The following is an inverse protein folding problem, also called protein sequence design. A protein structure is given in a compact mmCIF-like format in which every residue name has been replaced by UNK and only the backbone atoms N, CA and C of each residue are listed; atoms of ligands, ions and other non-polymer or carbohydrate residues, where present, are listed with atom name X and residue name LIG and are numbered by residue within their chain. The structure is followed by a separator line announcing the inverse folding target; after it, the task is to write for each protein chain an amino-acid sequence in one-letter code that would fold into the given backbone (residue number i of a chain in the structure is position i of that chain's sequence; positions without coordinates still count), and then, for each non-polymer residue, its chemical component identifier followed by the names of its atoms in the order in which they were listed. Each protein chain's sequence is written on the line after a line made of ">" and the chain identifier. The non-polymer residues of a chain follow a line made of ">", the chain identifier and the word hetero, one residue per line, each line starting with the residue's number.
data_IF_311380547081
#
_entry.id   IF_311380547081
#
_cell.length_a   1.000
_cell.length_b   1.000
_cell.length_c   1.000
_cell.angle_alpha   90.00
_cell.angle_beta   90.00
_cell.angle_gamma   90.00
#
_symmetry.space_group_name_H-M   'P 1'
#
loop_
_entity.id
_entity.type
_entity.pdbx_description
1 polymer ?
#
# COMPACT_ATOMS: atom_id res chain seq x y z
N UNK A 1 0.41 -8.74 -15.08
CA UNK A 1 0.91 -8.16 -13.33
C UNK A 1 1.71 -6.40 -14.15
N UNK A 2 1.31 -5.67 -13.21
CA UNK A 2 1.52 -4.19 -13.07
C UNK A 2 2.92 -3.62 -13.71
N UNK A 3 3.96 -4.54 -12.70
CA UNK A 3 5.46 -3.82 -13.07
C UNK A 3 5.83 -4.86 -14.96
N UNK A 4 5.10 -5.70 -15.32
CA UNK A 4 4.92 -6.79 -16.59
C UNK A 4 4.89 -5.69 -17.58
N UNK A 5 3.68 -5.23 -16.95
CA UNK A 5 2.69 -4.48 -18.20
C UNK A 5 3.34 -2.66 -18.40
N UNK A 6 3.90 -2.49 -17.74
CA UNK A 6 4.67 -1.55 -17.34
C UNK A 6 6.08 -1.32 -17.78
N UNK A 7 6.74 -2.48 -17.59
CA UNK A 7 7.81 -2.55 -17.69
C UNK A 7 9.10 -1.98 -16.93
N UNK A 8 8.23 -1.92 -16.15
CA UNK A 8 9.34 -1.86 -14.89
C UNK A 8 9.26 -2.64 -13.63
N UNK A 9 10.21 -2.16 -12.73
CA UNK A 9 10.69 -3.27 -11.40
C UNK A 9 9.21 -3.54 -10.44
N UNK A 10 8.93 -4.34 -9.70
CA UNK A 10 8.11 -4.59 -8.83
C UNK A 10 8.40 -3.79 -8.05
N UNK A 11 9.47 -3.52 -7.27
CA UNK A 11 9.79 -2.71 -6.60
C UNK A 11 9.81 -1.09 -6.45
N UNK A 12 9.80 -0.88 -8.25
CA UNK A 12 9.22 0.54 -8.37
C UNK A 12 7.93 0.64 -8.48
N UNK A 13 6.82 -0.20 -8.91
CA UNK A 13 5.70 -0.16 -8.74
C UNK A 13 5.34 0.06 -7.18
N UNK A 14 5.88 -1.02 -6.36
CA UNK A 14 5.68 -0.98 -4.82
C UNK A 14 5.59 0.06 -3.89
N UNK A 15 6.91 0.97 -4.04
CA UNK A 15 7.36 2.47 -3.72
C UNK A 15 6.28 3.11 -4.34
N UNK A 16 5.98 3.44 -5.53
CA UNK A 16 5.09 4.73 -5.81
C UNK A 16 4.17 4.16 -5.59
N UNK A 17 3.23 3.26 -5.45
CA UNK A 17 2.03 2.84 -5.06
C UNK A 17 1.79 3.18 -3.28
N UNK A 18 2.73 2.86 -2.74
CA UNK A 18 2.89 3.36 -1.06
C UNK A 18 3.33 4.77 -0.74
N UNK A 19 4.06 5.75 -2.05
CA UNK A 19 4.26 7.04 -1.78
C UNK A 19 3.29 7.87 -2.08
N UNK A 20 2.68 8.65 -1.46
CA UNK A 20 1.39 9.78 -1.66
C UNK A 20 2.05 10.80 -1.97
N UNK A 21 1.45 11.38 -3.12
CA UNK A 21 1.30 12.83 -3.51
C UNK A 21 2.91 12.85 -4.57
N UNK A 22 3.14 13.96 -4.45
CA UNK A 22 4.76 13.80 -5.13
C UNK A 22 6.22 13.73 -4.88
N UNK A 23 5.93 13.01 -3.60
CA UNK A 23 6.98 12.59 -3.01
C UNK A 23 7.29 11.06 -3.95
N UNK A 24 6.41 10.56 -4.49
CA UNK A 24 6.73 9.44 -5.23
C UNK A 24 7.22 9.48 -6.40
N UNK A 25 7.44 10.84 -6.73
CA UNK A 25 8.80 11.02 -7.91
C UNK A 25 9.71 10.80 -7.81
N UNK A 26 10.44 10.68 -6.03
CA UNK A 26 11.84 10.15 -6.23
C UNK A 26 11.70 8.25 -6.72
N UNK A 27 10.98 7.89 -6.77
CA UNK A 27 10.77 6.46 -7.19
C UNK A 27 10.66 6.42 -9.08
N UNK A 28 10.16 7.10 -9.68
CA UNK A 28 10.45 7.40 -11.10
C UNK A 28 9.81 8.18 -11.94
N UNK A 29 10.23 8.85 -13.28
CA UNK A 29 9.44 10.27 -13.61
C UNK A 29 8.30 10.47 -12.92
N UNK A 30 7.71 11.97 -13.53
CA UNK A 30 6.09 11.97 -13.43
C UNK A 30 5.25 10.88 -14.42
N UNK A 31 5.62 10.81 -15.62
CA UNK A 31 5.00 9.89 -16.36
C UNK A 31 5.02 8.57 -15.86
N UNK A 32 5.86 7.89 -15.50
CA UNK A 32 5.86 6.55 -14.50
C UNK A 32 5.16 6.67 -14.06
N UNK A 33 5.45 7.54 -12.82
CA UNK A 33 4.03 7.47 -11.77
C UNK A 33 3.05 7.54 -11.80
N UNK A 34 2.61 8.22 -13.58
CA UNK A 34 1.56 8.55 -13.73
C UNK A 34 0.68 7.25 -14.52
N UNK A 35 1.52 6.42 -15.52
CA UNK A 35 0.99 5.59 -15.22
C UNK A 35 0.96 4.48 -14.62
N UNK A 36 1.28 4.08 -13.50
CA UNK A 36 1.60 3.24 -12.43
C UNK A 36 0.26 3.16 -11.50
N UNK A 37 -0.30 4.63 -11.66
CA UNK A 37 -1.61 5.09 -10.59
C UNK A 37 -2.39 4.67 -11.68
N UNK A 38 -2.43 5.62 -12.51
CA UNK A 38 -3.47 4.78 -13.71
C UNK A 38 -3.97 3.93 -13.98
N UNK A 39 -2.98 2.63 -14.53
CA UNK A 39 -2.80 1.50 -14.96
C UNK A 39 -3.75 0.84 -13.33
N UNK A 40 -2.94 1.05 -12.16
CA UNK A 40 -3.74 0.28 -10.75
C UNK A 40 -5.03 0.60 -10.55
N UNK A 41 -5.36 1.81 -11.02
CA UNK A 41 -6.90 2.55 -10.51
C UNK A 41 -7.48 1.81 -11.55
N UNK A 42 -7.51 1.54 -13.25
CA UNK A 42 -8.36 1.15 -14.09
C UNK A 42 -8.68 -0.76 -13.50
N UNK A 43 -7.25 -1.17 -13.26
CA UNK A 43 -7.58 -2.15 -12.73
C UNK A 43 -7.89 -2.78 -11.16
N UNK A 44 -8.88 -1.83 -10.56
CA UNK A 44 -9.09 -1.74 -9.43
C UNK A 44 -8.23 -2.13 -8.31
N UNK A 45 -6.85 -1.85 -8.69
CA UNK A 45 -5.46 -2.32 -7.76
C UNK A 45 -5.34 -1.77 -6.37
N UNK A 46 -5.27 -2.21 -5.17
CA UNK A 46 -5.29 -2.19 -4.05
C UNK A 46 -3.95 -2.74 -3.10
N UNK A 47 -3.19 -2.45 -2.88
CA UNK A 47 -1.83 -2.93 -2.02
C UNK A 47 -2.58 -3.79 -1.02
N UNK A 48 -2.28 -5.12 -0.88
CA UNK A 48 -2.62 -6.25 0.12
C UNK A 48 -1.78 -5.68 1.52
N UNK A 49 -2.12 -5.11 2.37
CA UNK A 49 -1.16 -4.80 3.70
C UNK A 49 -0.95 -5.93 4.47
N UNK A 50 -1.67 -7.30 4.53
CA UNK A 50 -1.44 -8.82 4.67
C UNK A 50 -0.31 -9.19 3.94
N UNK A 51 -0.42 -8.73 2.88
CA UNK A 51 0.77 -9.26 2.09
C UNK A 51 2.06 -8.75 2.19
N UNK A 52 1.95 -7.17 2.38
CA UNK A 52 3.50 -6.24 2.91
C UNK A 52 4.00 -7.07 4.23
N UNK A 53 2.56 -7.36 5.34
CA UNK A 53 3.31 -7.30 6.78
C UNK A 53 3.97 -8.93 6.89
N UNK A 54 3.61 -9.93 5.99
CA UNK A 54 4.24 -10.94 5.62
C UNK A 54 5.99 -11.28 5.14
N UNK A 55 5.58 -10.19 4.07
CA UNK A 55 7.17 -10.08 3.66
C UNK A 55 8.04 -9.54 4.56
N UNK A 56 7.83 -8.13 5.05
CA UNK A 56 8.31 -7.64 6.25
C UNK A 56 8.68 -8.25 7.38
N UNK A 57 7.40 -9.01 7.51
CA UNK A 57 7.30 -9.94 9.04
C UNK A 57 7.11 -8.52 10.09
N UNK A 58 6.25 -7.62 10.02
CA UNK A 58 6.10 -6.70 10.84
C UNK A 58 4.52 -5.96 10.26
N UNK A 59 3.41 -6.93 11.02
CA UNK A 59 1.74 -6.69 10.86
C UNK A 59 1.35 -5.25 10.75
N UNK A 60 2.33 -3.83 11.76
CA UNK A 60 1.01 -2.77 12.27
C UNK A 60 -0.12 -3.23 12.76
N UNK A 61 -0.24 -4.77 13.15
CA UNK A 61 -1.92 -4.43 14.02
C UNK A 61 -2.09 -4.50 15.60
N UNK A 62 -2.52 -3.88 16.34
CA UNK A 62 -2.67 -3.65 17.82
C UNK A 62 -3.10 -4.88 17.96
N UNK A 63 -3.39 -6.16 18.55
CA UNK A 63 -4.22 -6.46 19.05
C UNK A 63 -4.67 -5.88 20.50
N UNK A 64 -6.27 -5.85 20.63
CA UNK A 64 -6.62 -5.71 22.18
C UNK A 64 -8.01 -6.58 22.67
N UNK A 65 -7.12 -7.09 23.54
CA UNK A 65 -8.00 -7.90 24.20
C UNK A 65 -9.30 -7.50 25.59
N UNK A 66 -10.21 -7.39 25.07
CA UNK A 66 -11.27 -7.05 25.99
C UNK A 66 -12.50 -8.19 26.50
N UNK A 67 -12.56 -7.79 28.16
CA UNK A 67 -13.67 -8.95 28.25
C UNK A 67 -15.28 -8.72 28.44
N UNK A 68 -15.55 -7.57 28.08
CA UNK A 68 -16.53 -7.76 27.50
C UNK A 68 -16.84 -6.03 26.87
N UNK A 69 -16.99 -5.37 25.81
CA UNK A 69 -17.35 -4.47 25.02
C UNK A 69 -18.26 -3.73 25.45
N UNK A 70 -19.16 -4.02 25.90
CA UNK A 70 -20.43 -2.89 26.34
C UNK A 70 -20.00 -2.33 27.54
N UNK A 71 -18.89 -2.37 28.25
CA UNK A 71 -18.64 -1.74 29.33
C UNK A 71 -18.52 0.15 29.57
N UNK A 72 -19.45 0.64 29.70
CA UNK A 72 -19.31 2.46 29.28
C UNK A 72 -18.09 2.61 30.39
N UNK A 73 -17.22 3.46 29.36
CA UNK A 73 -16.02 3.80 30.28
C UNK A 73 -16.61 5.20 30.66
N UNK A 74 -17.02 5.64 31.69
CA UNK A 74 -17.48 6.84 32.83
C UNK A 74 -15.93 6.93 33.16
N UNK A 75 -15.60 8.03 32.20
CA UNK A 75 -14.59 9.04 32.77
C UNK A 75 -14.96 10.54 32.82
#
# INVERSE_FOLDING_TARGET
>A
MIATELGVSPSTVSRVLNTPGDAALRWGSSDTVARIRAFAAEHDYSPNPQASSLRTRRSGLIGVLVPRLQDYVLA
#
